data_IF_672478681067
#
_entry.id   IF_672478681067
#
_cell.length_a   1.000
_cell.length_b   1.000
_cell.length_c   1.000
_cell.angle_alpha   90.00
_cell.angle_beta   90.00
_cell.angle_gamma   90.00
#
_symmetry.space_group_name_H-M   'P 1'
#
loop_
_entity.id
_entity.type
_entity.pdbx_description
1 polymer ?
#
# COMPACT_ATOMS: atom_id res chain seq x y z
N UNK A 1 -9.29 -2.79 12.75
CA UNK A 1 -8.71 -1.65 11.21
C UNK A 1 -8.22 -0.38 11.46
N UNK A 2 -8.80 0.40 12.20
CA UNK A 2 -8.21 1.85 12.53
C UNK A 2 -6.37 2.17 12.85
N UNK A 3 -5.62 1.08 13.01
CA UNK A 3 -4.42 0.76 13.54
C UNK A 3 -3.95 0.65 12.62
N UNK A 4 -3.78 -0.63 11.05
CA UNK A 4 -3.46 -0.60 10.63
C UNK A 4 -3.17 0.58 9.25
N UNK A 5 -3.74 1.01 9.12
CA UNK A 5 -4.35 2.39 8.11
C UNK A 5 -3.52 3.50 8.50
N UNK A 6 -3.01 3.69 10.01
CA UNK A 6 -2.51 4.48 10.40
C UNK A 6 -1.34 4.42 10.72
N UNK A 7 -0.78 3.37 10.64
CA UNK A 7 0.74 2.88 10.30
C UNK A 7 1.33 2.68 9.25
N UNK A 8 0.32 2.56 7.92
CA UNK A 8 0.68 2.60 6.58
C UNK A 8 0.68 4.13 5.99
N UNK A 9 0.06 4.91 6.75
CA UNK A 9 -0.08 5.91 6.43
C UNK A 9 1.30 7.14 7.25
N UNK A 10 1.63 6.76 8.08
CA UNK A 10 2.40 7.07 8.46
C UNK A 10 4.10 6.93 8.02
N UNK A 11 3.84 5.34 7.37
CA UNK A 11 4.98 4.99 7.06
C UNK A 11 5.30 5.51 5.50
N UNK A 12 3.87 5.79 4.98
CA UNK A 12 4.29 6.35 3.47
C UNK A 12 4.61 8.06 3.63
N UNK A 13 4.25 8.44 4.73
CA UNK A 13 4.96 9.83 5.12
C UNK A 13 5.97 10.57 5.71
N UNK A 14 7.04 9.34 5.95
CA UNK A 14 7.57 9.16 6.36
C UNK A 14 9.14 8.77 5.51
N UNK A 15 8.58 8.49 4.26
CA UNK A 15 9.15 7.96 2.98
C UNK A 15 9.28 9.10 2.02
N UNK A 16 7.74 10.16 1.96
CA UNK A 16 8.18 11.11 0.70
C UNK A 16 8.45 12.38 1.94
N UNK A 17 9.85 12.45 1.46
CA UNK A 17 10.40 12.88 1.19
C UNK A 17 10.09 14.65 1.10
N UNK A 18 9.92 14.78 0.08
CA UNK A 18 9.31 16.12 -0.96
C UNK A 18 8.31 16.80 -0.36
N UNK A 19 7.50 15.85 -0.34
CA UNK A 19 5.95 15.98 0.53
C UNK A 19 4.83 15.64 -0.65
N UNK A 20 5.09 15.84 -1.69
CA UNK A 20 4.10 15.25 -3.22
C UNK A 20 3.10 14.46 -2.91
N UNK A 21 3.02 13.68 -2.20
CA UNK A 21 1.83 12.70 -1.76
C UNK A 21 2.07 11.42 -2.58
N UNK A 22 3.37 11.33 -3.31
CA UNK A 22 3.58 10.44 -3.95
C UNK A 22 5.12 9.69 -3.61
N UNK A 23 5.32 8.36 -4.00
CA UNK A 23 7.30 7.88 -3.84
C UNK A 23 7.59 7.64 -5.21
N UNK A 24 8.57 8.27 -5.45
CA UNK A 24 9.50 7.85 -6.46
C UNK A 24 10.67 6.81 -6.50
N UNK A 25 11.03 5.99 -7.36
CA UNK A 25 11.99 5.25 -6.85
C UNK A 25 12.98 5.28 -5.97
N UNK A 26 13.47 6.54 -5.77
CA UNK A 26 14.60 6.73 -4.65
C UNK A 26 14.15 7.28 -3.34
N UNK A 27 12.74 7.87 -2.88
CA UNK A 27 12.12 7.93 -2.02
C UNK A 27 11.89 6.36 -1.66
N UNK A 28 11.13 5.76 -2.08
CA UNK A 28 11.31 4.38 -1.82
C UNK A 28 12.38 3.39 -1.59
N UNK A 29 13.22 3.51 -2.45
CA UNK A 29 14.50 2.75 -2.03
C UNK A 29 15.11 3.27 -0.57
N UNK A 30 15.33 4.48 -0.18
CA UNK A 30 15.39 5.14 0.68
C UNK A 30 15.07 4.89 1.91
N UNK A 31 13.37 4.87 1.74
CA UNK A 31 12.47 3.98 3.23
C UNK A 31 12.56 2.79 3.36
N UNK A 32 12.84 1.86 2.41
CA UNK A 32 13.07 0.52 2.77
C UNK A 32 14.29 0.35 3.39
N UNK A 33 15.30 0.79 3.16
CA UNK A 33 16.19 0.92 3.97
C UNK A 33 16.49 1.59 5.00
N UNK A 34 15.49 2.71 5.29
CA UNK A 34 14.86 3.14 7.02
C UNK A 34 14.50 2.65 7.89
N UNK A 35 13.39 1.51 6.84
CA UNK A 35 12.27 0.16 7.66
C UNK A 35 13.63 -0.61 7.94
N UNK A 36 14.75 -0.49 7.84
CA UNK A 36 15.48 -1.88 8.16
C UNK A 36 15.64 -3.28 7.37
N UNK A 37 14.50 -2.70 6.02
CA UNK A 37 14.67 -4.10 5.05
C UNK A 37 15.90 -3.82 4.23
N UNK A 38 16.95 -5.08 4.04
CA UNK A 38 17.77 -4.99 3.59
C UNK A 38 17.52 -6.18 2.16
N UNK A 39 17.22 -5.67 1.14
CA UNK A 39 16.42 -5.74 -0.35
C UNK A 39 17.48 -5.85 -1.21
N UNK A 40 17.84 -6.50 -2.27
CA UNK A 40 18.82 -6.25 -3.21
C UNK A 40 17.79 -4.85 -4.67
N UNK A 41 18.84 -4.51 -4.76
CA UNK A 41 18.53 -3.08 -6.41
C UNK A 41 17.20 -3.61 -7.12
N UNK A 42 17.77 -5.05 -7.89
CA UNK A 42 16.88 -5.83 -8.43
C UNK A 42 15.20 -5.74 -8.08
N UNK A 43 15.31 -6.78 -6.68
CA UNK A 43 14.41 -6.43 -6.00
C UNK A 43 13.54 -5.49 -5.28
N UNK A 44 14.46 -4.38 -5.48
CA UNK A 44 13.63 -3.03 -5.32
C UNK A 44 12.56 -2.64 -6.23
N UNK A 45 13.32 -2.71 -7.94
CA UNK A 45 12.78 -2.07 -8.83
C UNK A 45 11.32 -3.46 -8.87
N UNK A 46 11.66 -4.55 -8.84
CA UNK A 46 10.84 -5.49 -9.22
C UNK A 46 9.57 -4.85 -8.16
N UNK A 47 9.79 -4.74 -6.79
CA UNK A 47 8.31 -4.54 -5.85
C UNK A 47 8.00 -2.93 -6.75
N UNK A 48 8.68 -2.63 -6.71
CA UNK A 48 8.13 -0.88 -7.21
C UNK A 48 7.11 -1.09 -8.24
N UNK A 49 7.72 -1.81 -9.54
CA UNK A 49 6.81 -2.16 -10.79
C UNK A 49 6.11 -2.87 -10.12
N UNK A 50 6.25 -3.33 -9.46
CA UNK A 50 4.60 -4.11 -8.90
C UNK A 50 3.63 -3.35 -8.16
N UNK A 51 4.04 -2.62 -7.34
CA UNK A 51 3.38 -1.55 -6.90
C UNK A 51 2.68 -0.23 -7.70
N UNK A 52 3.90 0.17 -8.55
CA UNK A 52 3.11 1.17 -9.55
C UNK A 52 2.17 0.43 -11.09
N UNK A 53 1.04 0.72 -10.37
CA UNK A 53 -0.22 -0.04 -11.74
C UNK A 53 -0.21 0.46 -12.18
N UNK A 54 -0.17 2.43 -12.42
CA UNK A 54 -0.97 2.75 -13.75
C UNK A 54 0.57 3.13 -14.17
N UNK A 55 1.73 2.75 -14.25
CA UNK A 55 2.27 2.78 -14.74
C UNK A 55 3.40 4.68 -14.36
N UNK A 56 2.90 5.49 -13.54
CA UNK A 56 2.76 6.66 -13.69
C UNK A 56 4.55 7.03 -13.47
N UNK A 57 5.71 5.65 -12.86
CA UNK A 57 6.68 6.69 -12.21
C UNK A 57 6.59 6.49 -10.74
N UNK A 58 5.95 6.62 -10.45
CA UNK A 58 5.80 7.08 -9.10
C UNK A 58 4.66 6.13 -8.06
N UNK A 59 4.71 5.84 -6.90
CA UNK A 59 4.10 4.91 -5.99
C UNK A 59 2.97 6.12 -5.02
N UNK A 60 1.73 6.20 -5.75
CA UNK A 60 0.45 6.85 -4.80
C UNK A 60 0.26 6.21 -3.50
N UNK A 61 -0.76 7.15 -2.17
CA UNK A 61 -0.96 6.46 -1.61
C UNK A 61 -2.08 5.10 -1.35
N UNK A 62 -2.70 5.15 -2.83
CA UNK A 62 -4.26 4.32 -2.71
C UNK A 62 -3.23 3.04 -3.15
N UNK A 63 -2.20 3.26 -4.58
CA UNK A 63 -1.44 1.89 -4.71
C UNK A 63 -0.19 1.23 -3.31
N UNK A 64 0.19 2.22 -2.56
CA UNK A 64 0.78 2.02 -1.15
C UNK A 64 0.40 0.84 -0.95
N UNK A 65 -1.45 1.56 -0.54
CA UNK A 65 -2.04 0.53 0.30
C UNK A 65 -2.63 -0.30 -0.28
N UNK A 66 -2.88 -0.32 -1.61
CA UNK A 66 -3.50 -1.82 -2.10
C UNK A 66 -2.54 -2.65 -1.86
N UNK A 67 -1.18 -2.50 -2.03
CA UNK A 67 -0.36 -3.48 -1.96
C UNK A 67 0.09 -3.86 -0.78
N UNK A 68 0.28 -3.07 0.33
CA UNK A 68 0.36 -3.29 1.72
C UNK A 68 -0.70 -3.73 2.89
N UNK A 69 -2.19 -3.42 2.42
CA UNK A 69 -3.14 -4.09 3.15
C UNK A 69 -3.47 -5.55 3.23
N UNK A 70 -3.03 -6.11 4.72
CA UNK A 70 -3.68 -7.36 4.91
C UNK A 70 -4.92 -7.54 4.11
N UNK A 71 -5.49 -8.79 3.82
CA UNK A 71 -6.26 -9.42 3.42
C UNK A 71 -7.54 -9.47 4.53
N UNK A 72 -8.95 -8.87 4.04
CA UNK A 72 -9.77 -9.03 5.30
C UNK A 72 -9.85 -10.10 5.58
N UNK A 73 -10.06 -10.04 6.96
CA UNK A 73 -10.73 -10.94 8.18
C UNK A 73 -11.76 -11.52 7.45
N UNK A 74 -11.96 -13.21 7.58
CA UNK A 74 -13.16 -13.84 7.14
C UNK A 74 -14.48 -13.83 7.79
N UNK A 75 -14.09 -13.54 9.15
CA UNK A 75 -15.81 -12.52 9.57
C UNK A 75 -16.14 -11.04 9.30
N UNK A 76 -15.39 -10.72 8.68
CA UNK A 76 -15.57 -9.24 7.78
C UNK A 76 -16.38 -9.37 6.65
N UNK A 77 -15.79 -10.24 5.71
CA UNK A 77 -15.97 -10.98 4.79
C UNK A 77 -17.17 -10.97 4.76
N UNK A 78 -17.67 -12.35 5.68
CA UNK A 78 -19.06 -12.88 5.66
C UNK A 78 -20.20 -11.62 6.22
N UNK A 79 -19.93 -10.65 6.69
CA UNK A 79 -20.51 -9.73 7.22
C UNK A 79 -21.32 -8.91 5.23
N UNK A 80 -19.73 -8.72 5.12
CA UNK A 80 -20.37 -7.38 3.20
C UNK A 80 -20.90 -8.72 2.78
N UNK A 81 -20.69 -10.24 2.36
CA UNK A 81 -21.21 -11.24 1.52
C UNK A 81 -22.90 -10.75 2.09
N UNK A 82 -22.91 -10.66 3.36
CA UNK A 82 -24.31 -10.59 3.60
C UNK A 82 -25.48 -9.16 3.73
N UNK A 83 -24.32 -8.33 3.60
CA UNK A 83 -24.64 -7.22 3.20
C UNK A 83 -24.98 -7.16 1.86
N UNK A 84 -24.43 -7.41 0.64
CA UNK A 84 -24.50 -7.52 -0.65
C UNK A 84 -25.33 -8.45 -1.55
N UNK A 85 -25.95 -9.44 -0.16
CA UNK A 85 -26.81 -10.57 -0.70
C UNK A 85 -28.03 -9.73 -0.31
N UNK A 86 -28.29 -9.07 0.73
CA UNK A 86 -28.80 -8.11 0.68
C UNK A 86 -29.83 -6.78 -0.19
N UNK A 87 -28.77 -6.39 -0.69
CA UNK A 87 -28.92 -5.28 -1.61
C UNK A 87 -29.02 -5.85 -3.19
N UNK A 88 -28.71 -6.63 -3.97
CA UNK A 88 -28.97 -7.54 -4.82
C UNK A 88 -29.88 -8.06 -4.99
N UNK A 89 -31.20 -7.94 -3.57
CA UNK A 89 -32.30 -8.96 -3.93
C UNK A 89 -33.62 -7.94 -3.97
N UNK A 90 -33.25 -6.09 -4.60
CA UNK A 90 -33.87 -5.38 -4.56
C UNK A 90 -33.84 -4.65 -5.44
#
# INVERSE_FOLDING_TARGET
MKKVESLLYRSFRIMDDNENRTLDMDEFRKGLHDFGVTIDEEEVEAAFKTLDKNNSGTIDFDEFLVALRPPMSQSRLAVIDLAFKKLDKT
#
